data_IF_477868486243
#
_entry.id   IF_477868486243
#
_cell.length_a   1.000
_cell.length_b   1.000
_cell.length_c   1.000
_cell.angle_alpha   90.00
_cell.angle_beta   90.00
_cell.angle_gamma   90.00
#
_symmetry.space_group_name_H-M   'P 1'
#
loop_
_entity.id
_entity.type
_entity.pdbx_description
1 polymer ?
#
# COMPACT_ATOMS: atom_id res chain seq x y z
N UNK A 1 12.60 -3.41 47.74
CA UNK A 1 14.15 -2.51 47.97
C UNK A 1 14.75 -2.27 47.00
N UNK A 2 14.88 -0.90 47.55
CA UNK A 2 15.14 0.25 46.55
C UNK A 2 16.82 -0.37 45.82
N UNK A 3 17.19 -0.38 44.76
CA UNK A 3 18.47 0.28 44.44
C UNK A 3 18.53 0.70 42.84
N UNK A 4 18.68 1.61 43.10
CA UNK A 4 19.29 3.33 42.69
C UNK A 4 20.93 3.14 42.37
N UNK A 5 21.12 3.15 40.81
CA UNK A 5 22.49 3.41 40.22
C UNK A 5 22.35 4.41 39.76
N UNK A 6 23.13 5.37 40.07
CA UNK A 6 23.57 6.68 39.48
C UNK A 6 25.25 6.85 38.79
N UNK A 7 24.57 8.16 37.36
CA UNK A 7 26.01 8.93 36.83
C UNK A 7 27.17 8.37 36.75
N UNK A 8 27.72 7.95 35.16
CA UNK A 8 28.66 9.21 34.90
C UNK A 8 28.88 10.24 33.44
N UNK A 9 28.34 11.31 33.59
CA UNK A 9 28.75 12.11 32.61
C UNK A 9 30.40 12.13 32.02
N UNK A 10 30.27 12.32 30.89
CA UNK A 10 31.66 12.38 30.14
C UNK A 10 31.87 13.16 29.14
N UNK A 11 32.05 14.94 29.07
CA UNK A 11 31.78 15.73 28.37
C UNK A 11 33.14 15.88 27.49
N UNK A 12 33.53 15.22 26.20
CA UNK A 12 34.69 15.67 25.65
C UNK A 12 34.05 17.03 24.44
N UNK A 13 34.55 17.87 24.41
CA UNK A 13 34.52 18.94 23.23
C UNK A 13 35.72 18.63 22.34
N UNK A 14 36.07 18.80 20.98
CA UNK A 14 37.13 19.20 20.32
C UNK A 14 36.63 19.65 19.19
N UNK A 15 37.14 21.17 19.20
CA UNK A 15 36.45 22.17 17.69
C UNK A 15 37.45 21.98 16.74
N UNK A 16 37.23 22.06 15.47
CA UNK A 16 38.53 22.16 15.21
C UNK A 16 37.83 22.76 13.35
N UNK A 17 37.90 23.86 13.13
CA UNK A 17 37.82 24.52 11.75
C UNK A 17 38.82 23.99 10.93
N UNK A 18 38.40 24.47 9.51
CA UNK A 18 38.92 24.84 8.70
C UNK A 18 38.60 24.97 7.26
N UNK A 19 38.39 26.41 7.12
CA UNK A 19 37.70 27.00 5.75
C UNK A 19 38.97 26.81 4.71
N UNK A 20 38.56 26.53 3.48
CA UNK A 20 39.38 26.96 2.62
C UNK A 20 38.25 26.93 1.37
N UNK A 21 38.46 28.34 0.88
CA UNK A 21 37.80 29.32 -0.57
C UNK A 21 38.65 28.97 -1.60
N UNK A 22 38.31 29.42 -2.80
CA UNK A 22 38.86 30.07 -3.46
C UNK A 22 38.90 28.52 -4.99
N UNK A 23 38.53 28.76 -6.32
CA UNK A 23 38.10 30.07 -7.30
C UNK A 23 38.05 29.20 -8.73
N UNK A 24 37.20 29.82 -9.27
CA UNK A 24 36.54 29.72 -10.68
C UNK A 24 38.22 29.45 -11.65
N UNK A 25 37.21 28.42 -12.76
CA UNK A 25 37.95 28.06 -14.23
C UNK A 25 36.73 27.53 -14.69
N UNK A 26 36.18 27.98 -16.09
CA UNK A 26 35.86 27.78 -17.06
C UNK A 26 36.52 26.83 -18.07
N UNK A 27 35.79 26.11 -18.45
CA UNK A 27 36.28 25.39 -20.12
C UNK A 27 35.40 24.78 -20.57
N UNK A 28 34.61 25.15 -21.39
CA UNK A 28 33.73 24.40 -22.65
C UNK A 28 34.75 23.51 -23.27
N UNK A 29 34.01 22.60 -23.30
CA UNK A 29 33.90 21.38 -24.41
C UNK A 29 33.28 20.20 -24.65
N UNK A 30 31.89 20.47 -25.67
CA UNK A 30 31.35 19.28 -26.69
C UNK A 30 31.29 17.95 -25.77
N UNK A 31 29.55 17.63 -26.12
CA UNK A 31 28.96 17.04 -26.61
C UNK A 31 29.06 15.32 -26.72
N UNK A 32 28.55 14.51 -25.69
CA UNK A 32 28.09 13.55 -26.07
C UNK A 32 26.48 13.27 -25.46
N UNK A 33 25.89 13.21 -26.70
CA UNK A 33 24.04 12.62 -26.64
C UNK A 33 24.17 11.35 -25.92
N UNK A 34 23.93 10.71 -25.17
CA UNK A 34 23.04 9.47 -24.63
C UNK A 34 21.79 9.65 -24.40
N UNK A 35 20.84 9.73 -25.64
CA UNK A 35 19.48 9.48 -25.62
C UNK A 35 18.89 8.00 -24.73
N UNK A 36 19.16 8.49 -23.20
CA UNK A 36 18.14 7.45 -22.46
C UNK A 36 16.85 7.68 -22.53
N UNK A 37 16.30 7.21 -23.44
CA UNK A 37 14.99 7.45 -23.45
C UNK A 37 14.30 5.94 -22.15
N UNK A 38 14.30 6.71 -21.59
CA UNK A 38 13.70 5.78 -20.22
C UNK A 38 12.36 6.42 -19.78
N UNK A 39 11.47 6.10 -20.39
CA UNK A 39 9.98 6.48 -20.45
C UNK A 39 9.41 5.55 -19.74
N UNK A 40 9.97 5.46 -18.28
CA UNK A 40 8.97 5.01 -17.39
C UNK A 40 7.53 5.45 -17.68
N UNK A 41 6.83 4.80 -18.25
CA UNK A 41 5.34 5.06 -18.08
C UNK A 41 4.94 4.97 -16.54
N UNK A 42 5.01 6.09 -16.33
CA UNK A 42 3.88 6.51 -15.47
C UNK A 42 2.53 6.44 -15.66
N UNK A 43 1.72 4.60 -15.24
CA UNK A 43 0.25 4.63 -15.95
C UNK A 43 -0.14 5.45 -14.47
N UNK A 44 -0.77 6.46 -14.89
CA UNK A 44 -2.31 6.93 -14.05
C UNK A 44 -2.68 6.22 -12.95
N UNK A 45 -2.29 5.58 -11.71
CA UNK A 45 -2.84 4.92 -10.53
C UNK A 45 -3.93 5.46 -10.32
N UNK A 46 -4.89 6.62 -10.70
CA UNK A 46 -6.11 6.83 -10.55
C UNK A 46 -7.34 6.59 -11.24
N UNK A 47 -7.04 5.81 -12.51
CA UNK A 47 -8.05 5.16 -12.78
C UNK A 47 -8.11 3.72 -13.58
N UNK A 48 -6.77 3.40 -12.24
CA UNK A 48 -6.22 1.77 -12.61
C UNK A 48 -7.48 0.96 -11.79
N UNK A 49 -8.21 0.02 -12.33
CA UNK A 49 -9.50 -0.62 -11.63
C UNK A 49 -8.96 -1.80 -11.79
N UNK A 50 -9.11 -2.50 -10.47
CA UNK A 50 -9.24 -4.47 -10.08
C UNK A 50 -10.64 -5.03 -10.39
N UNK A 51 -10.68 -6.48 -10.28
CA UNK A 51 -11.81 -6.92 -10.67
C UNK A 51 -11.84 -7.82 -9.33
N UNK A 52 -12.73 -7.85 -8.56
CA UNK A 52 -12.91 -8.47 -7.06
C UNK A 52 -14.14 -9.28 -7.71
N UNK A 53 -13.93 -11.09 -7.49
CA UNK A 53 -14.47 -12.01 -7.78
C UNK A 53 -14.87 -12.62 -6.66
N UNK A 54 -16.62 -13.06 -6.47
CA UNK A 54 -16.69 -13.71 -5.26
C UNK A 54 -18.09 -14.99 -5.63
N UNK A 55 -17.44 -15.82 -5.88
CA UNK A 55 -18.33 -17.17 -6.54
C UNK A 55 -18.53 -16.84 -7.56
N UNK A 56 -19.83 -15.84 -8.59
CA UNK A 56 -20.48 -16.40 -9.51
C UNK A 56 -20.72 -14.76 -9.86
N UNK A 57 -20.47 -13.66 -9.28
CA UNK A 57 -20.27 -12.25 -8.69
C UNK A 57 -18.85 -11.41 -8.84
N UNK A 58 -18.83 -10.30 -9.85
CA UNK A 58 -17.45 -9.71 -9.96
C UNK A 58 -17.96 -7.89 -9.70
N UNK A 59 -16.90 -7.63 -9.36
CA UNK A 59 -17.19 -6.14 -8.63
C UNK A 59 -15.99 -5.32 -8.81
N UNK A 60 -16.15 -4.50 -9.54
CA UNK A 60 -14.90 -2.95 -9.98
C UNK A 60 -14.78 -2.17 -9.16
N UNK A 61 -13.81 -2.42 -8.71
CA UNK A 61 -12.75 -1.15 -7.47
C UNK A 61 -11.51 -0.70 -8.44
N UNK A 62 -12.18 0.96 -8.20
CA UNK A 62 -11.17 2.24 -8.37
C UNK A 62 -9.80 1.45 -7.08
N UNK A 63 -8.83 1.71 -7.66
CA UNK A 63 -7.46 1.58 -6.83
C UNK A 63 -7.11 2.72 -6.69
N UNK A 64 -6.53 2.89 -5.49
CA UNK A 64 -5.56 3.94 -4.61
C UNK A 64 -4.09 4.30 -5.58
N UNK A 65 -3.51 5.01 -5.57
CA UNK A 65 -2.34 5.21 -5.71
C UNK A 65 -1.36 5.58 -4.62
N UNK A 66 -0.98 4.00 -4.31
CA UNK A 66 0.39 3.99 -3.38
C UNK A 66 1.39 2.86 -3.53
N UNK A 67 2.37 3.11 -2.69
CA UNK A 67 3.38 1.77 -2.54
C UNK A 67 2.77 0.49 -2.47
N UNK A 68 1.95 0.40 -1.80
CA UNK A 68 0.94 -1.29 -1.34
C UNK A 68 0.39 -1.38 -2.68
N UNK A 69 -0.81 -0.18 -3.16
CA UNK A 69 -1.59 -0.38 -4.46
C UNK A 69 -0.43 -1.21 -5.71
N UNK A 70 0.94 -0.47 -6.02
CA UNK A 70 1.33 -0.64 -6.77
C UNK A 70 2.03 -2.27 -6.55
N UNK A 71 2.69 -2.59 -5.75
CA UNK A 71 3.09 -3.88 -5.50
C UNK A 71 1.82 -5.24 -5.95
N UNK A 72 1.02 -4.75 -5.14
CA UNK A 72 -0.75 -5.75 -5.28
C UNK A 72 -0.66 -5.51 -6.57
N UNK A 73 -0.70 -4.37 -7.58
CA UNK A 73 -0.82 -4.88 -8.90
C UNK A 73 -0.09 -5.09 -9.83
N UNK A 74 1.12 -4.98 -9.55
CA UNK A 74 2.15 -6.13 -9.87
C UNK A 74 2.23 -7.82 -9.69
N UNK A 75 1.93 -7.55 -8.06
CA UNK A 75 1.55 -8.97 -8.42
C UNK A 75 0.37 -10.05 -9.58
N UNK A 76 -1.02 -9.47 -9.58
CA UNK A 76 -1.72 -9.42 -10.31
C UNK A 76 -1.69 -9.59 -11.52
N UNK A 77 -0.68 -8.84 -12.06
CA UNK A 77 0.00 -8.88 -13.47
C UNK A 77 0.81 -10.31 -13.59
N UNK A 78 0.98 -10.85 -12.53
CA UNK A 78 1.82 -12.34 -12.66
C UNK A 78 0.57 -13.51 -13.13
N UNK A 79 -0.35 -12.92 -12.24
CA UNK A 79 -1.40 -14.15 -12.27
C UNK A 79 -2.48 -13.69 -11.30
N UNK A 80 -4.08 -13.70 -11.47
CA UNK A 80 -4.98 -13.57 -10.75
C UNK A 80 -4.57 -14.16 -9.07
N UNK A 81 -5.24 -12.75 -8.00
CA UNK A 81 -4.66 -13.60 -6.81
C UNK A 81 -5.80 -13.91 -5.61
N UNK A 82 -5.86 -15.41 -5.76
CA UNK A 82 -7.30 -15.65 -4.74
C UNK A 82 -6.89 -15.71 -3.16
N UNK A 83 -7.49 -15.44 -2.43
CA UNK A 83 -7.71 -15.33 -1.00
C UNK A 83 -8.82 -16.25 -0.67
N UNK A 84 -8.44 -16.69 0.27
CA UNK A 84 -9.55 -17.36 1.19
C UNK A 84 -9.68 -16.23 2.47
N UNK A 85 -10.99 -15.52 2.90
CA UNK A 85 -11.09 -14.38 3.70
C UNK A 85 -12.08 -14.92 4.64
N UNK A 86 -11.94 -14.89 5.84
CA UNK A 86 -12.61 -15.37 7.11
C UNK A 86 -13.70 -13.97 6.90
N UNK A 87 -15.14 -14.49 8.05
CA UNK A 87 -15.54 -13.04 8.56
C UNK A 87 -15.15 -12.54 9.43
N UNK A 88 -14.87 -11.74 10.06
CA UNK A 88 -15.10 -10.45 11.30
C UNK A 88 -15.65 -9.87 11.87
N UNK A 89 -15.96 -9.90 12.70
CA UNK A 89 -17.31 -9.51 13.49
C UNK A 89 -19.00 -8.76 12.51
N UNK A 90 -18.95 -9.22 11.37
CA UNK A 90 -19.61 -8.93 10.91
C UNK A 90 -20.00 -7.51 10.17
N UNK A 91 -18.71 -7.40 9.55
CA UNK A 91 -18.80 -6.07 9.42
C UNK A 91 -17.72 -5.98 7.93
N UNK A 92 -16.67 -7.06 8.22
CA UNK A 92 -15.45 -7.24 7.28
C UNK A 92 -15.04 -8.26 6.98
N UNK A 93 -14.69 -8.59 6.17
CA UNK A 93 -13.76 -10.23 5.37
C UNK A 93 -12.61 -9.47 5.26
N UNK A 94 -11.68 -10.45 6.24
CA UNK A 94 -10.22 -10.37 6.10
C UNK A 94 -9.44 -11.72 5.71
N UNK A 95 -8.73 -11.56 5.12
CA UNK A 95 -8.00 -12.87 4.50
C UNK A 95 -5.87 -12.29 4.25
N UNK A 96 -5.47 -13.57 4.61
CA UNK A 96 -3.98 -13.35 4.14
C UNK A 96 -3.44 -12.85 2.75
N UNK A 97 -2.79 -12.49 2.34
CA UNK A 97 -2.29 -11.94 1.41
C UNK A 97 -0.73 -13.10 0.75
N UNK A 98 -0.14 -13.95 1.97
CA UNK A 98 0.39 -14.71 1.64
C UNK A 98 2.11 -13.94 1.90
N UNK A 99 2.17 -12.88 1.33
CA UNK A 99 3.38 -11.85 1.67
C UNK A 99 2.89 -10.46 2.26
N UNK A 100 4.11 -9.64 2.92
CA UNK A 100 3.97 -8.46 3.37
C UNK A 100 4.03 -7.14 2.12
N UNK A 101 3.38 -6.23 1.63
CA UNK A 101 3.39 -4.92 0.93
C UNK A 101 3.79 -3.53 1.98
N UNK A 102 4.48 -2.81 1.34
CA UNK A 102 4.84 -1.22 1.62
C UNK A 102 3.54 -0.85 2.54
N UNK A 103 3.78 -0.62 3.71
CA UNK A 103 2.80 0.27 4.12
C UNK A 103 2.32 1.59 3.92
N UNK A 104 1.43 2.79 4.20
CA UNK A 104 1.34 3.73 4.53
C UNK A 104 -0.03 4.43 5.14
N UNK A 105 -0.02 3.70 6.74
CA UNK A 105 -0.97 3.38 7.40
C UNK A 105 -1.36 4.46 7.88
N UNK A 106 -2.66 5.13 7.86
CA UNK A 106 -3.49 6.12 8.49
C UNK A 106 -4.72 5.80 9.41
N UNK A 107 -5.02 6.49 10.35
CA UNK A 107 -6.45 6.31 11.24
C UNK A 107 -7.56 7.05 10.34
N UNK A 108 -8.21 5.92 9.61
CA UNK A 108 -9.61 6.16 8.86
C UNK A 108 -10.61 5.30 9.40
N UNK A 109 -11.91 6.41 8.85
CA UNK A 109 -13.01 5.16 9.80
C UNK A 109 -13.47 4.65 7.81
N UNK A 110 -13.28 3.38 7.23
CA UNK A 110 -13.63 2.85 6.38
C UNK A 110 -15.35 2.69 6.30
N UNK A 111 -15.40 2.73 4.77
CA UNK A 111 -17.16 2.43 4.46
C UNK A 111 -17.32 1.07 3.87
N UNK A 112 -18.70 0.71 3.39
CA UNK A 112 -18.78 -0.36 2.67
C UNK A 112 -18.22 -0.22 1.55
N UNK A 113 -17.58 -1.12 0.82
CA UNK A 113 -16.72 -1.12 -0.27
C UNK A 113 -15.33 -0.74 -0.37
N UNK A 114 -14.99 -0.62 0.87
CA UNK A 114 -13.34 -0.42 1.44
C UNK A 114 -12.72 -1.14 0.77
N UNK A 115 -11.73 -1.51 0.30
CA UNK A 115 -10.70 -2.57 0.51
C UNK A 115 -9.09 -1.55 0.94
N UNK A 116 -8.66 -2.55 2.18
CA UNK A 116 -7.50 -2.20 2.57
C UNK A 116 -6.82 -3.43 3.15
N UNK A 117 -4.79 -2.79 2.92
CA UNK A 117 -4.48 -3.82 4.03
C UNK A 117 -3.99 -3.50 5.49
N UNK A 118 -4.33 -4.61 6.03
CA UNK A 118 -3.98 -4.58 7.52
C UNK A 118 -2.65 -5.17 8.13
N UNK A 119 -2.17 -4.57 8.42
CA UNK A 119 -0.54 -4.95 9.38
C UNK A 119 0.23 -5.55 8.28
N UNK A 120 0.43 -5.00 6.54
CA UNK A 120 0.81 -5.33 5.97
C UNK A 120 0.77 -5.85 4.91
N UNK A 121 0.07 -7.29 5.42
CA UNK A 121 0.10 -8.41 4.72
C UNK A 121 -1.40 -8.85 4.65
N UNK A 122 -2.91 -8.33 5.02
CA UNK A 122 -3.77 -8.68 5.24
C UNK A 122 -4.59 -8.02 4.44
N UNK A 123 -5.40 -8.55 3.45
CA UNK A 123 -6.62 -8.33 2.22
C UNK A 123 -8.28 -7.44 3.43
N UNK A 124 -8.41 -6.83 3.59
CA UNK A 124 -10.24 -6.30 4.23
C UNK A 124 -10.85 -6.11 3.29
N UNK A 125 -11.46 -6.88 3.33
CA UNK A 125 -13.22 -5.98 2.54
C UNK A 125 -14.03 -5.39 3.41
N UNK A 126 -14.53 -4.57 3.78
CA UNK A 126 -15.92 -4.01 4.10
C UNK A 126 -16.86 -3.93 3.68
N UNK A 127 -18.09 -4.43 4.27
CA UNK A 127 -19.77 -4.11 4.14
C UNK A 127 -20.11 -3.97 5.23
N UNK A 128 -19.66 -3.82 6.21
CA UNK A 128 -19.58 -2.19 7.37
C UNK A 128 -18.47 -1.04 7.54
N UNK A 129 -18.47 -0.56 8.79
CA UNK A 129 -17.43 0.12 8.86
C UNK A 129 -16.49 0.01 10.54
N UNK A 130 -15.41 0.37 10.05
CA UNK A 130 -14.59 0.40 11.07
C UNK A 130 -13.65 1.13 11.13
N UNK A 131 -12.82 1.64 12.59
CA UNK A 131 -12.11 3.16 12.61
C UNK A 131 -11.12 2.73 12.42
N UNK A 132 -9.98 2.41 11.98
CA UNK A 132 -8.25 1.69 12.39
C UNK A 132 -7.30 2.48 11.52
N UNK A 133 -6.29 2.01 11.98
CA UNK A 133 -4.69 2.32 11.24
C UNK A 133 -4.51 0.95 10.14
N UNK A 134 -4.95 1.84 8.81
CA UNK A 134 -5.19 0.91 7.44
C UNK A 134 -4.28 1.66 6.42
N UNK A 135 -3.69 1.36 5.46
CA UNK A 135 -3.76 1.30 4.30
C UNK A 135 -4.38 1.32 3.44
N UNK A 136 -4.71 2.03 2.36
CA UNK A 136 -5.62 1.94 1.58
C UNK A 136 -5.32 1.23 0.37
N UNK A 137 -6.59 0.65 -0.10
CA UNK A 137 -5.75 -0.08 -1.64
C UNK A 137 -7.11 0.23 -2.98
N UNK A 138 -7.96 0.50 -2.11
CA UNK A 138 -9.14 0.44 -3.17
C UNK A 138 -10.75 0.85 -2.95
N UNK A 139 -11.65 0.95 -3.74
CA UNK A 139 -12.90 0.87 -3.50
C UNK A 139 -13.80 0.09 -4.32
N UNK A 140 -14.65 -0.30 -3.80
CA UNK A 140 -15.63 -0.83 -5.36
C UNK A 140 -16.54 0.44 -5.66
N UNK A 141 -16.84 0.37 -6.60
CA UNK A 141 -17.18 1.63 -8.24
C UNK A 141 -19.14 0.97 -7.69
N UNK A 142 -19.31 -0.35 -7.40
CA UNK A 142 -21.09 -0.41 -7.44
C UNK A 142 -21.06 -1.18 -6.30
N UNK A 143 -22.21 -0.80 -5.38
CA UNK A 143 -21.99 -2.34 -4.28
C UNK A 143 -23.00 -2.86 -4.41
N UNK A 144 -24.42 -2.94 -5.46
CA UNK A 144 -25.21 -4.08 -5.57
C UNK A 144 -24.73 -5.03 -5.88
N UNK A 145 -25.38 -6.00 -4.40
CA UNK A 145 -24.90 -7.29 -4.18
C UNK A 145 -23.75 -7.37 -3.50
N UNK A 146 -23.31 -6.06 -3.24
CA UNK A 146 -21.44 -6.68 -2.53
C UNK A 146 -21.87 -7.70 -1.54
N UNK A 147 -22.79 -7.10 -0.10
CA UNK A 147 -23.04 -7.05 0.92
C UNK A 147 -23.45 -9.20 1.42
N UNK A 148 -24.43 -9.31 -0.07
CA UNK A 148 -25.10 -10.46 -0.30
C UNK A 148 -24.15 -11.31 -0.53
N UNK A 149 -23.02 -10.90 -2.12
CA UNK A 149 -22.05 -11.87 -2.55
C UNK A 149 -21.01 -12.12 -1.15
N UNK A 150 -20.52 -11.34 -0.29
CA UNK A 150 -19.53 -11.33 1.11
C UNK A 150 -20.36 -12.52 1.90
N UNK A 151 -21.47 -12.12 1.89
CA UNK A 151 -22.50 -13.14 2.91
C UNK A 151 -22.09 -13.43 4.31
N UNK A 152 -22.75 -14.44 4.84
CA UNK A 152 -22.59 -14.69 6.70
C UNK A 152 -20.77 -16.17 5.88
N UNK A 153 -20.00 -15.92 6.68
CA UNK A 153 -18.99 -16.64 6.63
C UNK A 153 -17.67 -16.84 5.63
N UNK A 154 -17.23 -17.66 6.05
CA UNK A 154 -15.84 -17.44 4.81
C UNK A 154 -16.27 -17.35 3.29
N UNK A 155 -15.41 -16.71 2.28
CA UNK A 155 -15.31 -16.56 1.12
C UNK A 155 -13.97 -16.58 0.56
N UNK A 156 -14.20 -17.40 -0.32
CA UNK A 156 -12.66 -16.79 -1.71
C UNK A 156 -13.31 -15.58 -2.55
N UNK A 157 -12.35 -15.39 -2.38
CA UNK A 157 -12.50 -13.69 -3.47
C UNK A 157 -10.97 -13.76 -4.44
N UNK A 158 -11.45 -13.50 -5.62
CA UNK A 158 -10.01 -13.69 -6.76
C UNK A 158 -9.74 -11.90 -6.90
N UNK A 159 -8.84 -11.74 -6.84
CA UNK A 159 -8.42 -10.22 -7.53
C UNK A 159 -7.51 -10.25 -8.87
N UNK A 160 -8.02 -9.70 -9.70
CA UNK A 160 -7.36 -9.80 -11.19
C UNK A 160 -7.50 -7.99 -11.62
N UNK A 161 -7.03 -7.59 -11.92
CA UNK A 161 -6.56 -5.89 -13.22
C UNK A 161 -7.47 -6.60 -13.96
N UNK A 162 -8.32 -5.05 -14.23
CA UNK A 162 -9.34 -5.19 -15.74
C UNK A 162 -8.36 -4.66 -17.10
N UNK A 163 -8.74 -5.31 -17.76
CA UNK A 163 -8.37 -5.15 -19.26
C UNK A 163 -8.77 -4.28 -19.90
#
# INVERSE_FOLDING_TARGET
MKKLFVICLALVLVMGFTACESTSQLSESETASIDSNNTAETEDMTTMKMSVTIGDQSFNATLEDNAATRELVKMMGEEPISINMDDYSGFEKVGSLGRSLTTDNKQITTQPGDIVLYSGNQIVMFYGSNSWSYTRIGKIDDLSGWEDALGNGSVTAVFSLVE
#
